data_IF_542939334401
#
_entry.id   IF_542939334401
#
_cell.length_a   1.000
_cell.length_b   1.000
_cell.length_c   1.000
_cell.angle_alpha   90.00
_cell.angle_beta   90.00
_cell.angle_gamma   90.00
#
_symmetry.space_group_name_H-M   'P 1'
#
loop_
_entity.id
_entity.type
_entity.pdbx_description
1 polymer ?
#
# COMPACT_ATOMS: atom_id res chain seq x y z
N UNK A 1 -11.95 -6.08 22.01
CA UNK A 1 -10.82 -5.86 20.45
C UNK A 1 -11.47 -5.08 19.51
N UNK A 2 -10.48 -3.94 19.35
CA UNK A 2 -10.39 -2.80 18.26
C UNK A 2 -11.84 -4.14 17.06
N UNK A 3 -12.78 -3.13 16.58
CA UNK A 3 -13.57 -4.20 15.03
C UNK A 3 -12.74 -3.76 13.94
N UNK A 4 -11.40 -4.31 13.92
CA UNK A 4 -10.82 -4.37 13.16
C UNK A 4 -11.41 -5.24 11.33
N UNK A 5 -11.58 -4.01 10.77
CA UNK A 5 -12.53 -4.92 9.50
C UNK A 5 -11.66 -5.17 8.48
N UNK A 6 -11.38 -6.55 8.62
CA UNK A 6 -10.73 -7.25 7.62
C UNK A 6 -10.59 -6.96 6.45
N UNK A 7 -12.15 -6.95 5.82
CA UNK A 7 -12.40 -6.89 4.29
C UNK A 7 -11.67 -5.43 3.81
N UNK A 8 -11.97 -4.17 4.83
CA UNK A 8 -11.57 -2.99 4.38
C UNK A 8 -9.76 -3.43 4.09
N UNK A 9 -9.11 -3.49 5.52
CA UNK A 9 -7.74 -4.08 4.96
C UNK A 9 -7.19 -4.62 3.99
N UNK A 10 -8.32 -5.81 3.20
CA UNK A 10 -7.57 -6.63 2.20
C UNK A 10 -7.66 -5.86 0.70
N UNK A 11 -8.66 -5.39 0.82
CA UNK A 11 -9.37 -3.93 -0.43
C UNK A 11 -8.08 -2.98 -0.55
N UNK A 12 -7.52 -2.35 0.89
CA UNK A 12 -6.61 -1.51 0.88
C UNK A 12 -5.29 -1.52 0.17
N UNK A 13 -4.99 -3.03 0.83
CA UNK A 13 -3.88 -3.89 0.78
C UNK A 13 -3.66 -3.84 -0.87
N UNK A 14 -4.71 -4.43 -1.22
CA UNK A 14 -4.73 -4.86 -3.33
C UNK A 14 -4.94 -3.51 -3.71
N UNK A 15 -5.10 -1.98 -3.30
CA UNK A 15 -5.26 -1.02 -4.02
C UNK A 15 -3.95 -0.22 -4.27
N UNK A 16 -3.35 -0.47 -2.90
CA UNK A 16 -2.06 -0.19 -2.31
C UNK A 16 -0.61 -0.50 -3.44
N UNK A 17 -0.83 -1.86 -3.62
CA UNK A 17 0.03 -2.28 -4.81
C UNK A 17 0.08 -1.77 -6.31
N UNK A 18 -0.94 -1.75 -6.84
CA UNK A 18 -0.79 -0.90 -7.98
C UNK A 18 -0.17 0.41 -7.72
N UNK A 19 -0.59 1.40 -6.93
CA UNK A 19 -0.52 2.63 -6.19
C UNK A 19 1.12 2.56 -6.09
N UNK A 20 1.90 1.51 -5.14
CA UNK A 20 3.04 1.53 -5.16
C UNK A 20 4.47 1.55 -6.50
N UNK A 21 3.64 0.18 -7.35
CA UNK A 21 4.47 0.48 -8.92
C UNK A 21 4.59 1.54 -9.43
N UNK A 22 3.14 2.57 -9.38
CA UNK A 22 3.09 3.26 -10.22
C UNK A 22 4.26 4.51 -9.57
N UNK A 23 4.27 4.76 -8.30
CA UNK A 23 5.06 5.68 -7.53
C UNK A 23 6.75 5.55 -7.95
N UNK A 24 7.07 4.03 -8.15
CA UNK A 24 7.99 3.46 -8.30
C UNK A 24 8.89 3.51 -9.53
N UNK A 25 7.52 3.67 -10.75
CA UNK A 25 8.13 3.69 -11.77
C UNK A 25 7.86 5.11 -11.90
N UNK A 26 7.36 6.28 -11.37
CA UNK A 26 7.42 7.37 -11.59
C UNK A 26 8.26 7.91 -10.74
N UNK A 27 9.66 7.27 -10.05
CA UNK A 27 10.57 8.19 -9.02
C UNK A 27 11.30 7.56 -10.07
N UNK A 28 11.41 6.43 -10.89
CA UNK A 28 12.70 5.45 -11.44
C UNK A 28 12.67 6.66 -12.70
N UNK A 29 11.78 7.06 -13.30
CA UNK A 29 11.30 7.80 -14.47
C UNK A 29 12.14 9.42 -14.59
N UNK A 30 12.15 10.11 -12.84
CA UNK A 30 12.49 11.35 -12.84
C UNK A 30 13.86 10.98 -12.42
N UNK A 31 14.43 10.23 -11.45
CA UNK A 31 15.77 10.25 -10.69
C UNK A 31 16.08 9.18 -11.26
N UNK A 32 16.33 8.25 -12.19
CA UNK A 32 17.12 7.10 -12.54
C UNK A 32 16.69 6.88 -13.80
N UNK A 33 17.02 5.53 -14.76
CA UNK A 33 16.52 4.85 -15.62
C UNK A 33 15.36 3.97 -15.51
N UNK A 34 14.93 3.75 -16.34
CA UNK A 34 13.66 3.04 -16.41
C UNK A 34 14.04 1.61 -16.64
N UNK A 35 14.25 0.91 -15.27
CA UNK A 35 14.24 -0.25 -15.15
C UNK A 35 13.58 -0.96 -14.54
N UNK A 36 12.58 -1.89 -15.50
CA UNK A 36 11.63 -2.60 -15.50
C UNK A 36 11.92 -3.95 -14.70
N UNK A 37 13.29 -4.58 -14.71
CA UNK A 37 13.51 -5.94 -14.38
C UNK A 37 13.61 -5.48 -12.91
N UNK A 38 14.16 -4.44 -12.35
CA UNK A 38 14.26 -3.76 -10.80
C UNK A 38 12.97 -3.26 -10.51
N UNK A 39 12.30 -2.91 -10.90
CA UNK A 39 10.76 -2.82 -10.67
C UNK A 39 9.81 -3.92 -10.49
N UNK A 40 10.43 -4.93 -11.10
CA UNK A 40 9.35 -6.17 -10.81
C UNK A 40 10.41 -7.41 -9.97
N UNK A 41 11.69 -6.90 -9.43
CA UNK A 41 12.23 -8.27 -8.60
C UNK A 41 12.01 -8.40 -7.65
N UNK A 42 11.48 -9.62 -7.73
CA UNK A 42 11.02 -10.30 -6.41
C UNK A 42 11.64 -9.46 -4.81
N UNK A 43 13.04 -8.81 -4.68
CA UNK A 43 12.98 -8.31 -3.47
C UNK A 43 11.75 -7.25 -3.69
N UNK A 44 12.02 -6.76 -4.30
CA UNK A 44 11.54 -5.08 -4.52
C UNK A 44 9.88 -5.18 -4.54
N UNK A 45 9.20 -6.20 -4.78
CA UNK A 45 7.73 -6.51 -5.33
C UNK A 45 7.46 -6.82 -3.40
N UNK A 46 8.48 -7.45 -2.45
CA UNK A 46 8.70 -7.89 -1.64
C UNK A 46 8.35 -6.87 -0.75
N UNK A 47 8.94 -5.82 -1.09
CA UNK A 47 9.16 -4.68 -0.08
C UNK A 47 7.62 -3.63 -0.78
N UNK A 48 6.92 -3.87 -1.57
CA UNK A 48 6.24 -3.30 -1.94
C UNK A 48 4.81 -3.80 -1.35
N UNK A 49 4.60 -5.00 -0.96
CA UNK A 49 3.23 -6.44 -0.34
C UNK A 49 3.55 -5.80 1.18
N UNK A 50 4.77 -5.70 1.50
CA UNK A 50 5.15 -5.09 2.99
C UNK A 50 4.78 -3.89 3.20
N UNK A 51 5.08 -2.77 2.59
CA UNK A 51 4.32 -1.17 2.58
C UNK A 51 2.89 -1.47 2.47
N UNK A 52 2.37 -2.13 1.80
CA UNK A 52 1.05 -2.31 0.96
C UNK A 52 0.48 -2.48 2.37
N UNK A 53 0.76 -3.17 2.91
CA UNK A 53 -0.19 -4.74 4.18
C UNK A 53 0.23 -3.27 5.34
N UNK A 54 1.63 -2.72 5.38
CA UNK A 54 1.34 -2.01 6.31
C UNK A 54 0.43 -0.32 6.50
N UNK A 55 0.79 0.00 5.05
CA UNK A 55 -0.43 0.66 4.84
C UNK A 55 -1.97 0.85 5.18
N UNK A 56 -2.29 -0.42 4.84
CA UNK A 56 -3.18 -0.77 4.95
C UNK A 56 -4.20 -0.73 6.62
N UNK A 57 -3.21 -1.44 7.21
CA UNK A 57 -3.35 -1.68 8.65
C UNK A 57 -3.35 -0.46 9.16
N UNK A 58 -2.59 0.89 8.78
CA UNK A 58 -2.91 1.94 9.44
C UNK A 58 -4.10 3.02 8.93
N UNK A 59 -4.29 2.63 7.73
CA UNK A 59 -5.10 3.29 6.99
C UNK A 59 -6.97 2.62 7.40
N UNK A 60 -6.80 1.33 7.89
CA UNK A 60 -7.92 0.82 8.58
C UNK A 60 -8.11 1.36 9.91
N UNK A 61 -7.14 1.47 10.54
CA UNK A 61 -7.06 1.22 11.91
C UNK A 61 -6.96 2.89 12.27
N UNK A 62 -7.16 4.18 11.65
CA UNK A 62 -7.51 5.41 11.72
C UNK A 62 -8.70 5.32 11.11
N UNK A 63 -9.27 5.05 9.91
CA UNK A 63 -10.29 5.81 9.41
C UNK A 63 -11.67 4.80 10.42
N UNK A 64 -11.47 3.80 10.82
CA UNK A 64 -12.18 3.09 11.70
C UNK A 64 -12.85 4.22 13.01
N UNK A 65 -11.70 4.74 13.51
CA UNK A 65 -12.14 6.05 14.64
C UNK A 65 -12.52 7.22 14.30
N UNK A 66 -12.10 7.45 13.00
CA UNK A 66 -12.93 8.74 12.60
C UNK A 66 -14.31 8.19 12.12
N UNK A 67 -14.50 7.40 11.85
CA UNK A 67 -16.34 6.71 11.25
C UNK A 67 -16.70 6.50 12.62
N UNK A 68 -16.47 6.33 13.92
CA UNK A 68 -16.79 6.50 15.25
C UNK A 68 -17.29 7.87 15.81
N UNK A 69 -16.31 8.79 15.34
CA UNK A 69 -16.76 9.90 15.98
C UNK A 69 -17.74 10.48 15.36
N UNK A 70 -18.08 10.42 14.27
CA UNK A 70 -18.92 10.61 13.41
C UNK A 70 -20.65 10.10 13.32
N UNK A 71 -20.44 9.14 14.52
CA UNK A 71 -22.19 9.13 14.65
C UNK A 71 -22.39 9.07 16.08
#
# INVERSE_FOLDING_TARGET
MKNFNFKKFIITSIILLPILLVIDIAYDKIFKELDFKETFAMKNLFFKIAAALVGAYFYVTYKNDDDKEKQ
#
